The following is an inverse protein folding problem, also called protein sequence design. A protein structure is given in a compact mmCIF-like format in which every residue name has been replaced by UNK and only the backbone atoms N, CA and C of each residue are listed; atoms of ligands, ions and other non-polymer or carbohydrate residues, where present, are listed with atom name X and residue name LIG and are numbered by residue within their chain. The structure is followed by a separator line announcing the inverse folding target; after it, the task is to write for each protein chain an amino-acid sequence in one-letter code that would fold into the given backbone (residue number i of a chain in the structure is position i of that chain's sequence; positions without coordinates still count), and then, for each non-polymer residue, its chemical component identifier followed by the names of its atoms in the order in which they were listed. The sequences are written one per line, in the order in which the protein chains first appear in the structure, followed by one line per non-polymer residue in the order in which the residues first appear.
data_IF_231800792718
#
_entry.id   IF_231800792718
#
_cell.length_a   1.000
_cell.length_b   1.000
_cell.length_c   1.000
_cell.angle_alpha   90.00
_cell.angle_beta   90.00
_cell.angle_gamma   90.00
#
_symmetry.space_group_name_H-M   'P 1'
#
loop_
_entity.id
_entity.type
_entity.pdbx_description
1 polymer ?
#
# COMPACT_ATOMS: atom_id res chain seq x y z
N UNK A 1 72.68 5.71 39.44
CA UNK A 1 70.85 5.78 39.00
C UNK A 1 70.42 6.54 37.96
N UNK A 2 70.81 6.03 36.47
CA UNK A 2 70.29 6.84 35.07
C UNK A 2 68.56 6.54 35.03
N UNK A 3 68.33 7.48 35.63
CA UNK A 3 66.34 7.30 35.00
C UNK A 3 66.17 7.11 33.16
N UNK A 4 65.72 6.43 32.49
CA UNK A 4 65.31 5.98 31.40
C UNK A 4 63.64 6.44 31.34
N UNK A 5 63.22 7.08 30.62
CA UNK A 5 61.64 7.68 30.75
C UNK A 5 61.53 7.04 28.90
N UNK A 6 60.20 6.04 29.35
CA UNK A 6 59.77 5.08 28.41
C UNK A 6 58.75 6.10 27.47
N UNK A 7 58.12 6.80 26.44
CA UNK A 7 57.53 7.44 26.03
C UNK A 7 56.80 6.44 25.48
N UNK A 8 55.42 5.93 25.96
CA UNK A 8 54.61 5.01 24.68
C UNK A 8 53.47 5.64 23.98
N UNK A 9 54.20 5.85 22.30
CA UNK A 9 53.38 6.74 21.34
C UNK A 9 52.06 5.64 21.30
N UNK A 10 51.02 6.15 21.22
CA UNK A 10 49.68 5.34 21.62
C UNK A 10 49.31 5.70 20.14
N UNK A 11 49.55 4.74 18.71
CA UNK A 11 49.16 5.25 17.76
C UNK A 11 47.31 4.48 17.36
N UNK A 12 46.64 5.25 17.63
CA UNK A 12 45.31 5.18 16.86
C UNK A 12 44.94 4.92 15.58
N UNK A 13 44.82 3.42 15.09
CA UNK A 13 44.86 3.69 13.71
C UNK A 13 43.32 4.03 13.78
N UNK A 14 42.65 5.02 13.02
CA UNK A 14 40.97 5.53 12.79
C UNK A 14 41.09 4.51 11.63
N UNK A 15 40.23 3.49 11.41
CA UNK A 15 39.55 2.72 10.54
C UNK A 15 38.21 3.76 10.07
N UNK A 16 38.79 4.51 9.58
CA UNK A 16 37.43 5.07 8.81
C UNK A 16 36.75 4.65 8.03
N UNK A 17 35.64 3.82 8.31
CA UNK A 17 34.39 3.60 7.42
C UNK A 17 34.03 4.14 6.87
N UNK A 18 34.07 4.63 5.56
CA UNK A 18 33.38 4.94 4.79
C UNK A 18 32.19 4.53 4.94
N UNK A 19 31.30 5.65 5.28
CA UNK A 19 29.92 5.65 5.56
C UNK A 19 29.19 5.82 3.97
N UNK A 20 29.58 4.94 2.79
CA UNK A 20 29.14 5.09 1.58
C UNK A 20 27.11 5.64 1.62
N UNK A 21 26.91 6.75 1.02
CA UNK A 21 25.55 6.87 1.66
C UNK A 21 24.85 6.22 0.48
N UNK A 22 24.01 5.27 0.68
CA UNK A 22 23.00 4.34 0.01
C UNK A 22 22.74 5.21 -1.15
N UNK A 23 22.89 4.95 -2.38
CA UNK A 23 22.05 5.02 -3.56
C UNK A 23 22.48 4.13 -4.78
N UNK A 24 20.88 3.63 -5.10
CA UNK A 24 20.36 2.62 -5.49
C UNK A 24 19.59 3.31 -6.81
N UNK A 25 20.05 3.08 -8.12
CA UNK A 25 18.97 2.87 -9.14
C UNK A 25 18.43 1.86 -9.73
N UNK A 26 17.20 1.94 -9.32
CA UNK A 26 16.11 0.58 -9.53
C UNK A 26 14.96 1.07 -11.48
N UNK A 27 15.59 0.14 -12.06
CA UNK A 27 14.93 0.10 -13.25
C UNK A 27 14.01 -1.00 -13.10
N UNK A 28 12.73 -0.72 -14.54
CA UNK A 28 11.53 -1.37 -14.45
C UNK A 28 11.73 -2.32 -16.14
N UNK A 29 11.33 -3.50 -16.38
CA UNK A 29 10.94 -3.88 -17.27
C UNK A 29 9.75 -4.40 -17.11
N UNK A 30 9.20 -4.84 -18.22
CA UNK A 30 8.08 -5.92 -18.29
C UNK A 30 7.83 -6.87 -19.43
N UNK A 31 7.53 -8.08 -18.87
CA UNK A 31 7.12 -9.09 -19.86
C UNK A 31 6.01 -10.34 -19.38
N UNK A 32 5.56 -10.59 -20.13
CA UNK A 32 4.56 -12.00 -19.69
C UNK A 32 3.26 -11.26 -20.91
N UNK A 33 2.36 -10.93 -20.53
CA UNK A 33 0.78 -10.54 -21.32
C UNK A 33 1.04 -9.43 -21.69
N UNK A 34 2.29 -8.45 -20.59
CA UNK A 34 1.97 -7.25 -21.31
C UNK A 34 3.19 -6.62 -21.83
N UNK A 35 4.21 -5.94 -22.37
CA UNK A 35 5.51 -5.47 -22.85
C UNK A 35 5.96 -4.34 -22.46
N UNK A 36 4.54 -3.18 -22.08
CA UNK A 36 4.84 -2.38 -21.60
C UNK A 36 4.26 -1.82 -19.89
N UNK A 37 4.63 -0.92 -19.18
CA UNK A 37 4.13 -0.19 -18.17
C UNK A 37 3.42 0.91 -18.02
N UNK A 38 2.19 1.13 -17.52
CA UNK A 38 1.82 1.87 -17.21
C UNK A 38 2.35 3.22 -16.17
N UNK A 39 1.72 2.60 -14.62
CA UNK A 39 2.18 3.13 -13.80
C UNK A 39 3.04 1.85 -12.90
N UNK A 40 4.06 2.40 -11.85
CA UNK A 40 4.50 1.62 -11.16
C UNK A 40 3.96 2.75 -9.51
N UNK A 41 3.82 1.60 -8.75
CA UNK A 41 3.48 2.10 -7.46
C UNK A 41 4.84 1.57 -6.23
N UNK A 42 5.37 2.44 -5.94
CA UNK A 42 6.07 1.83 -4.44
C UNK A 42 6.04 2.40 -3.61
N UNK A 43 5.80 1.57 -2.43
CA UNK A 43 5.25 1.47 -1.00
C UNK A 43 6.81 1.05 -0.16
N UNK A 44 7.41 1.59 0.43
CA UNK A 44 8.17 1.37 1.50
C UNK A 44 7.25 1.26 3.12
N UNK A 45 7.62 -0.32 3.04
CA UNK A 45 6.59 -1.33 3.34
C UNK A 45 7.09 -0.81 5.35
N UNK A 46 8.34 -0.63 5.30
CA UNK A 46 8.84 -0.49 6.59
C UNK A 46 8.87 0.94 7.14
N UNK A 47 8.61 1.53 6.26
CA UNK A 47 8.39 3.19 6.71
C UNK A 47 6.91 3.90 6.33
N UNK A 48 6.05 3.09 6.08
CA UNK A 48 4.63 3.47 5.42
C UNK A 48 4.65 4.54 4.21
N UNK A 49 5.39 4.35 3.57
CA UNK A 49 5.82 5.92 3.02
C UNK A 49 5.53 5.18 1.29
N UNK A 50 4.72 5.75 0.24
CA UNK A 50 4.45 5.59 -0.76
C UNK A 50 5.15 6.25 -2.42
N UNK A 51 5.40 6.21 -3.24
CA UNK A 51 6.06 7.01 -4.29
C UNK A 51 4.87 5.71 -5.67
N UNK A 52 4.38 7.31 -6.64
CA UNK A 52 4.03 6.85 -7.93
C UNK A 52 5.07 7.08 -9.15
N UNK A 53 5.12 6.05 -10.11
CA UNK A 53 6.21 7.03 -11.33
C UNK A 53 5.37 6.53 -12.87
N UNK A 54 5.96 7.24 -13.52
CA UNK A 54 5.32 6.43 -15.07
C UNK A 54 5.92 5.41 -15.07
N UNK A 55 5.57 4.49 -16.63
CA UNK A 55 6.33 2.93 -16.82
C UNK A 55 7.59 3.21 -17.27
N UNK A 56 8.00 4.92 -17.81
CA UNK A 56 9.43 5.06 -17.89
C UNK A 56 10.06 5.00 -17.34
N UNK A 57 9.96 5.59 -15.88
CA UNK A 57 10.83 6.73 -14.73
C UNK A 57 11.89 5.53 -14.04
N UNK A 58 13.02 6.07 -13.67
CA UNK A 58 13.66 5.61 -12.79
C UNK A 58 13.37 5.76 -11.39
N UNK A 59 13.30 4.90 -10.41
CA UNK A 59 13.48 5.12 -8.77
C UNK A 59 14.85 5.10 -8.64
N UNK A 60 15.21 6.20 -8.09
CA UNK A 60 16.59 6.06 -7.00
C UNK A 60 16.33 5.88 -6.09
N UNK A 61 16.81 5.14 -4.76
CA UNK A 61 16.57 5.06 -3.38
C UNK A 61 18.09 5.31 -2.65
N UNK A 62 17.53 6.56 -1.78
CA UNK A 62 18.46 7.15 -1.52
C UNK A 62 18.78 7.35 -0.17
N UNK A 63 19.73 6.86 0.85
CA UNK A 63 20.08 6.92 2.52
C UNK A 63 20.57 8.11 2.84
N UNK A 64 20.88 9.31 2.35
CA UNK A 64 21.59 10.87 2.63
C UNK A 64 20.52 10.93 3.91
N UNK A 65 20.66 11.62 5.05
CA UNK A 65 20.24 12.27 6.00
C UNK A 65 19.55 13.68 5.24
N UNK A 66 18.64 13.99 4.67
CA UNK A 66 17.84 15.15 4.58
C UNK A 66 16.87 15.13 5.61
N UNK A 67 17.74 15.83 6.81
CA UNK A 67 17.42 16.65 7.47
C UNK A 67 16.73 17.85 6.96
N UNK A 68 16.60 18.17 5.73
CA UNK A 68 16.22 19.14 5.04
C UNK A 68 15.28 18.27 3.96
N UNK A 69 13.87 18.66 3.72
CA UNK A 69 12.70 17.80 2.94
C UNK A 69 13.49 18.77 1.84
N UNK A 70 14.21 18.24 0.60
CA UNK A 70 14.45 18.54 -0.50
C UNK A 70 13.00 17.61 -1.07
N UNK A 71 11.71 18.90 -1.14
CA UNK A 71 10.75 18.91 -1.75
C UNK A 71 10.38 18.08 -3.15
N UNK A 72 10.42 17.00 -3.60
CA UNK A 72 10.47 16.40 -4.73
C UNK A 72 8.75 16.69 -4.73
N UNK A 73 8.89 17.37 -6.29
CA UNK A 73 7.56 17.70 -6.86
C UNK A 73 5.96 16.70 -6.72
N UNK A 74 5.72 16.63 -6.18
CA UNK A 74 4.28 16.80 -6.24
C UNK A 74 3.23 17.15 -5.95
N UNK A 75 3.19 18.21 -7.08
CA UNK A 75 2.38 19.62 -7.09
C UNK A 75 1.24 19.99 -7.41
N UNK A 76 -0.01 18.82 -7.13
CA UNK A 76 -0.94 19.05 -6.85
C UNK A 76 -1.90 18.50 -4.95
N UNK A 77 -1.44 18.36 -4.41
CA UNK A 77 -1.81 17.99 -2.87
C UNK A 77 -1.01 18.92 -2.06
N UNK A 78 -0.19 19.86 -1.92
CA UNK A 78 0.59 20.37 -1.10
C UNK A 78 0.77 21.62 -1.33
N UNK A 79 0.53 22.48 -0.11
CA UNK A 79 1.10 23.93 -0.60
C UNK A 79 2.17 24.33 -0.63
N UNK A 80 2.82 25.00 -1.98
CA UNK A 80 3.66 25.57 -2.25
C UNK A 80 4.14 27.23 -1.51
N UNK A 81 5.39 27.71 -0.57
CA UNK A 81 5.72 28.83 -0.40
C UNK A 81 7.22 29.22 -1.36
N UNK A 82 7.12 29.85 -2.08
CA UNK A 82 8.32 30.14 -2.68
C UNK A 82 8.32 31.97 -2.39
N UNK A 83 9.50 33.11 -1.68
CA UNK A 83 10.53 32.02 -1.47
C UNK A 83 9.58 31.07 -0.04
N UNK A 84 10.51 30.65 0.20
CA UNK A 84 10.49 30.15 1.74
C UNK A 84 12.06 29.77 2.16
N UNK A 85 12.87 30.33 3.47
CA UNK A 85 12.43 30.75 4.16
C UNK A 85 11.90 32.52 3.50
N UNK A 86 10.76 32.62 4.12
CA UNK A 86 10.15 33.95 4.02
C UNK A 86 10.63 35.12 4.37
N UNK A 87 10.88 36.51 3.56
CA UNK A 87 11.27 37.72 4.09
C UNK A 87 11.00 38.95 4.28
N UNK A 88 10.18 39.16 3.32
CA UNK A 88 8.60 39.65 3.84
C UNK A 88 7.53 39.03 3.16
N UNK A 89 7.49 38.65 1.72
CA UNK A 89 5.94 37.67 1.13
C UNK A 89 6.65 36.76 0.41
N UNK A 90 5.63 35.73 0.61
CA UNK A 90 5.75 34.62 -0.20
C UNK A 90 4.26 34.26 -1.22
N UNK A 91 4.83 33.56 -2.44
CA UNK A 91 3.89 33.13 -3.01
C UNK A 91 3.40 31.66 -2.52
N UNK A 92 2.51 31.68 -2.05
CA UNK A 92 1.54 30.30 -1.77
C UNK A 92 0.77 29.96 -3.11
N UNK A 93 1.03 28.46 -3.35
CA UNK A 93 0.04 28.25 -3.77
C UNK A 93 -0.82 26.49 -3.74
N UNK A 94 -1.33 26.41 -4.26
CA UNK A 94 -2.35 25.25 -3.72
C UNK A 94 -3.28 24.98 -4.86
N UNK A 95 -3.65 23.33 -5.03
CA UNK A 95 -4.43 22.95 -6.03
C UNK A 95 -6.00 22.94 -5.48
N UNK A 96 -7.05 22.97 -5.85
CA UNK A 96 -8.43 22.53 -5.40
C UNK A 96 -8.99 21.59 -6.50
N UNK A 97 -9.30 20.42 -5.90
CA UNK A 97 -9.75 19.47 -7.08
C UNK A 97 -11.38 19.59 -7.20
N UNK A 98 -11.65 20.25 -6.64
CA UNK A 98 -13.37 21.33 -6.51
C UNK A 98 -13.36 22.55 -6.69
N UNK A 99 -14.18 23.00 -7.34
CA UNK A 99 -14.90 24.48 -6.74
C UNK A 99 -15.34 24.60 -5.37
N UNK A 100 -15.60 25.62 -4.61
CA UNK A 100 -15.86 25.42 -3.69
C UNK A 100 -15.70 26.50 -2.94
N UNK A 101 -16.37 27.03 -1.35
CA UNK A 101 -16.16 27.89 -0.23
C UNK A 101 -15.04 27.46 0.14
N UNK A 102 -13.90 27.88 0.36
CA UNK A 102 -12.37 27.81 0.53
C UNK A 102 -12.00 28.74 1.77
N UNK A 103 -11.48 28.35 3.06
CA UNK A 103 -11.18 28.86 3.96
C UNK A 103 -10.23 28.73 4.16
N UNK A 104 -9.25 29.61 4.42
CA UNK A 104 -7.81 29.21 4.56
C UNK A 104 -7.10 30.35 5.65
N UNK A 105 -6.50 29.57 6.01
CA UNK A 105 -6.26 29.68 8.14
C UNK A 105 -4.73 29.73 8.01
N UNK A 106 -4.18 30.75 8.81
CA UNK A 106 -2.91 30.34 9.66
C UNK A 106 -2.75 30.68 11.01
N UNK A 107 -2.12 29.92 11.34
CA UNK A 107 -1.67 29.25 12.94
C UNK A 107 0.06 29.73 13.54
N UNK A 108 0.14 30.31 14.28
CA UNK A 108 1.43 30.01 15.08
C UNK A 108 1.88 28.82 15.89
N UNK A 109 2.98 28.65 15.97
CA UNK A 109 3.72 27.45 16.54
C UNK A 109 2.79 27.23 17.80
N UNK A 110 2.23 27.85 18.28
CA UNK A 110 1.36 27.64 19.53
C UNK A 110 -0.18 26.82 19.30
N UNK A 111 -0.63 26.92 17.95
CA UNK A 111 -1.74 26.83 17.47
C UNK A 111 -3.06 27.82 17.59
N UNK A 112 -2.76 29.15 18.14
CA UNK A 112 -3.28 30.48 18.08
C UNK A 112 -3.69 30.95 16.66
N UNK A 113 -4.69 31.10 16.24
CA UNK A 113 -5.33 31.41 15.03
C UNK A 113 -4.74 33.10 14.79
N UNK A 114 -3.90 33.29 13.75
CA UNK A 114 -3.37 34.83 13.26
C UNK A 114 -4.03 35.75 12.36
N UNK A 115 -4.52 34.17 11.32
CA UNK A 115 -5.49 35.44 10.48
C UNK A 115 -5.94 34.27 9.49
N UNK A 116 -7.17 34.62 9.23
CA UNK A 116 -8.34 33.47 8.64
C UNK A 116 -9.02 34.41 7.19
N UNK A 117 -9.12 33.68 6.48
CA UNK A 117 -9.83 34.26 4.99
C UNK A 117 -10.48 33.63 4.28
N UNK A 118 -11.68 33.86 3.17
CA UNK A 118 -12.90 32.76 3.16
C UNK A 118 -12.67 33.32 1.80
N UNK A 119 -13.18 32.47 0.72
CA UNK A 119 -13.01 32.78 -0.54
C UNK A 119 -13.82 32.07 -1.45
N UNK A 120 -14.28 32.21 -2.85
CA UNK A 120 -15.12 31.31 -3.57
C UNK A 120 -13.93 30.90 -4.38
N UNK A 121 -13.45 29.67 -4.64
CA UNK A 121 -12.80 29.19 -5.66
C UNK A 121 -12.97 27.91 -6.62
N UNK A 122 -12.85 28.73 -8.16
CA UNK A 122 -13.20 27.62 -8.53
C UNK A 122 -12.30 26.23 -8.76
N UNK A 123 -12.33 24.75 -9.23
CA UNK A 123 -11.12 23.91 -9.58
C UNK A 123 -10.18 24.29 -10.63
N UNK A 124 -8.96 24.32 -9.57
CA UNK A 124 -7.98 24.53 -10.41
C UNK A 124 -6.72 25.17 -9.23
N UNK A 125 -5.46 25.61 -9.83
CA UNK A 125 -4.87 26.10 -9.23
C UNK A 125 -4.76 27.75 -9.29
N UNK A 126 -4.26 27.89 -7.67
CA UNK A 126 -4.47 29.40 -7.00
C UNK A 126 -3.31 29.68 -6.62
N UNK A 127 -3.15 30.62 -6.71
CA UNK A 127 -1.54 31.84 -6.12
C UNK A 127 -2.10 33.22 -5.40
N UNK A 128 -1.55 32.96 -3.89
CA UNK A 128 -1.93 33.77 -3.16
C UNK A 128 -0.33 34.74 -2.72
N UNK A 129 -0.75 35.99 -2.60
CA UNK A 129 0.69 36.53 -2.14
C UNK A 129 0.31 36.55 -0.61
N UNK A 130 0.81 35.81 0.58
CA UNK A 130 0.89 35.85 1.79
C UNK A 130 2.35 36.66 2.86
N UNK A 131 1.97 37.71 3.62
CA UNK A 131 2.90 37.94 4.20
C UNK A 131 3.91 37.34 5.26
N UNK A 132 4.60 38.14 5.99
CA UNK A 132 5.52 37.57 7.55
C UNK A 132 4.88 38.60 8.41
N UNK A 133 4.72 38.12 9.57
CA UNK A 133 4.25 39.43 11.02
C UNK A 133 5.18 39.35 12.03
N UNK A 134 6.36 37.85 12.27
CA UNK A 134 6.91 38.39 13.13
C UNK A 134 8.24 36.56 12.40
N UNK A 135 9.59 36.81 12.52
CA UNK A 135 10.24 35.42 12.63
C UNK A 135 9.55 34.10 13.63
N UNK A 136 9.53 33.23 12.76
CA UNK A 136 9.10 31.87 13.44
C UNK A 136 8.40 31.19 12.44
N UNK A 137 7.70 29.84 12.41
CA UNK A 137 7.14 29.38 11.95
C UNK A 137 5.72 28.88 11.60
N UNK A 138 4.93 29.28 10.60
CA UNK A 138 3.74 29.41 10.17
C UNK A 138 3.09 27.85 10.19
N UNK A 139 1.96 27.82 9.94
CA UNK A 139 1.15 26.42 9.67
C UNK A 139 0.32 27.68 8.96
N UNK A 140 -0.05 26.86 7.66
CA UNK A 140 -1.55 27.31 6.56
C UNK A 140 -2.32 25.86 6.77
N UNK A 141 -3.73 26.49 6.41
CA UNK A 141 -4.44 25.05 6.50
C UNK A 141 -5.27 25.72 5.01
N UNK A 142 -5.59 24.91 4.47
CA UNK A 142 -7.00 25.05 3.49
C UNK A 142 -8.08 24.32 3.75
N UNK A 143 -8.93 24.80 3.58
CA UNK A 143 -10.60 23.65 3.74
C UNK A 143 -11.33 24.13 2.62
N UNK A 144 -11.84 23.32 2.32
CA UNK A 144 -13.11 23.84 1.11
C UNK A 144 -13.59 22.43 1.07
N UNK A 145 -14.77 22.36 1.49
CA UNK A 145 -15.91 21.02 1.79
C UNK A 145 -14.98 20.41 2.47
N UNK A 146 -14.72 18.58 1.88
CA UNK A 146 -14.34 17.77 2.72
C UNK A 146 -12.76 17.72 2.48
N UNK A 147 -12.41 18.42 1.53
CA UNK A 147 -11.00 18.72 1.17
C UNK A 147 -10.31 19.63 2.36
N UNK A 148 -9.18 19.07 2.64
CA UNK A 148 -8.21 19.89 3.44
C UNK A 148 -6.57 19.32 3.54
N UNK A 149 -6.00 20.68 3.12
CA UNK A 149 -4.24 20.61 2.78
C UNK A 149 -3.84 21.60 4.00
N UNK A 150 -2.97 21.06 4.61
CA UNK A 150 -1.75 22.14 5.26
C UNK A 150 -0.39 22.27 4.90
N UNK A 151 0.43 22.99 5.32
CA UNK A 151 1.62 23.17 4.99
C UNK A 151 2.32 24.30 5.95
N UNK A 152 3.38 24.53 5.76
CA UNK A 152 4.11 25.27 6.75
C UNK A 152 5.22 26.17 6.24
N UNK A 153 5.35 27.48 6.54
CA UNK A 153 5.98 28.32 6.12
C UNK A 153 7.33 29.14 7.26
N UNK A 154 8.23 29.19 7.11
CA UNK A 154 9.39 29.47 7.65
C UNK A 154 9.50 31.41 7.73
N UNK A 155 9.09 32.05 8.89
CA UNK A 155 9.39 33.51 8.48
C UNK A 155 10.83 33.90 9.12
N UNK A 156 11.58 34.67 7.96
CA UNK A 156 13.08 34.88 8.90
C UNK A 156 13.23 36.54 9.18
N UNK A 157 12.22 37.04 8.62
CA UNK A 157 12.06 38.71 8.87
C UNK A 157 11.30 38.82 9.74
N UNK A 158 11.75 40.30 10.32
CA UNK A 158 10.65 40.90 11.56
C UNK A 158 10.24 41.74 11.37
N UNK A 159 9.44 42.10 10.41
CA UNK A 159 8.57 43.18 10.02
C UNK A 159 7.28 42.89 10.95
N UNK A 160 7.06 43.84 11.97
CA UNK A 160 6.14 43.60 13.12
C UNK A 160 4.79 44.25 12.66
N UNK A 161 3.91 43.77 11.47
CA UNK A 161 2.75 43.68 10.52
C UNK A 161 2.32 42.93 10.49
N UNK A 162 0.74 43.56 10.40
CA UNK A 162 -0.41 42.60 10.13
C UNK A 162 0.22 41.15 8.95
N UNK A 163 0.09 40.20 9.29
CA UNK A 163 -0.09 39.47 8.30
C UNK A 163 -1.47 39.39 7.29
N UNK A 164 -0.87 39.79 6.10
CA UNK A 164 -1.85 39.62 4.51
C UNK A 164 -1.96 38.51 3.41
N UNK A 165 -3.10 38.26 2.86
CA UNK A 165 -3.41 36.96 2.53
C UNK A 165 -4.08 37.84 0.54
N UNK A 166 -3.04 38.06 0.08
CA UNK A 166 -4.62 38.53 -1.31
C UNK A 166 -3.97 37.55 -2.92
N UNK A 167 -5.12 37.36 -2.86
CA UNK A 167 -5.30 36.42 -4.60
C UNK A 167 -4.47 37.12 -5.66
N UNK A 168 -3.66 36.37 -6.25
CA UNK A 168 -3.19 36.78 -7.51
C UNK A 168 -3.93 36.31 -8.52
N UNK A 169 -4.01 35.25 -8.95
CA UNK A 169 -4.90 34.74 -10.25
C UNK A 169 -5.44 33.48 -9.81
N UNK A 170 -5.80 32.44 -10.86
CA UNK A 170 -6.48 31.36 -11.44
C UNK A 170 -6.26 30.61 -12.90
N UNK A 171 -5.63 30.05 -13.37
CA UNK A 171 -5.02 29.34 -14.61
C UNK A 171 -5.85 27.75 -14.73
N UNK A 172 -7.17 27.99 -16.03
CA UNK A 172 -8.17 27.11 -16.06
C UNK A 172 -7.06 26.21 -16.92
N UNK A 173 -7.10 24.90 -16.31
CA UNK A 173 -6.49 23.89 -17.19
C UNK A 173 -7.48 23.44 -18.27
N UNK A 174 -6.94 24.03 -19.71
CA UNK A 174 -7.22 23.09 -20.43
C UNK A 174 -6.11 22.46 -21.48
N UNK A 175 -5.39 22.04 -21.11
CA UNK A 175 -4.57 20.69 -22.05
C UNK A 175 -4.86 20.46 -23.31
N UNK A 176 -4.29 21.65 -24.07
CA UNK A 176 -3.68 21.18 -25.83
C UNK A 176 -2.65 19.83 -25.36
N UNK A 177 -3.25 18.76 -25.82
CA UNK A 177 -1.90 17.49 -26.05
C UNK A 177 -0.84 17.71 -27.40
N UNK A 178 0.79 18.37 -26.40
CA UNK A 178 1.07 17.87 -27.80
C UNK A 178 1.84 17.08 -26.99
N UNK A 179 2.04 15.48 -28.01
CA UNK A 179 2.90 14.86 -27.83
C UNK A 179 4.55 15.30 -27.45
N UNK A 180 5.14 15.06 -26.26
CA UNK A 180 6.41 15.51 -25.82
C UNK A 180 6.73 13.98 -26.00
N UNK A 181 7.40 13.15 -26.51
CA UNK A 181 8.68 12.26 -26.74
C UNK A 181 9.01 12.39 -25.04
N UNK A 182 8.90 11.58 -23.77
CA UNK A 182 9.24 11.67 -22.68
C UNK A 182 10.79 10.94 -22.20
N UNK A 183 11.59 12.32 -22.10
CA UNK A 183 12.81 11.58 -21.39
C UNK A 183 12.37 11.24 -20.01
N UNK A 184 13.01 9.80 -19.95
CA UNK A 184 12.97 9.08 -18.59
C UNK A 184 13.05 10.07 -17.40
N UNK A 185 12.29 10.12 -16.73
CA UNK A 185 11.95 10.98 -15.10
C UNK A 185 12.58 9.69 -14.08
N UNK A 186 13.14 10.41 -12.98
CA UNK A 186 14.05 10.17 -12.32
C UNK A 186 13.20 10.35 -10.85
N UNK A 187 12.26 9.36 -10.32
CA UNK A 187 11.89 9.41 -8.74
C UNK A 187 12.61 9.54 -7.72
N UNK A 188 12.90 9.86 -6.89
CA UNK A 188 13.67 9.73 -5.42
C UNK A 188 13.02 8.87 -4.16
N UNK A 189 13.25 8.15 -3.90
CA UNK A 189 12.59 7.31 -2.49
C UNK A 189 13.45 7.39 -1.33
N UNK A 190 13.55 8.12 -0.21
CA UNK A 190 14.01 7.66 0.76
C UNK A 190 14.61 6.19 1.23
N UNK A 191 15.37 5.93 1.55
CA UNK A 191 15.81 4.08 1.54
C UNK A 191 16.64 3.86 2.93
N UNK A 192 16.19 3.30 3.76
CA UNK A 192 17.41 2.84 4.59
C UNK A 192 17.40 1.10 4.34
N UNK A 193 18.82 1.00 4.51
CA UNK A 193 19.46 -0.26 4.49
C UNK A 193 18.49 -1.27 5.02
N UNK A 194 18.16 -2.33 4.61
CA UNK A 194 16.94 -3.07 5.46
C UNK A 194 15.51 -3.01 4.99
N UNK A 195 15.11 -2.02 4.40
CA UNK A 195 14.04 -1.71 4.41
C UNK A 195 13.15 -2.31 3.48
N UNK A 196 12.35 -2.89 3.63
CA UNK A 196 11.48 -3.78 2.18
C UNK A 196 10.41 -2.48 1.85
N UNK A 197 10.83 -2.66 -0.17
CA UNK A 197 9.78 -2.53 -0.88
C UNK A 197 8.91 -3.55 -1.68
N UNK A 198 7.75 -2.92 -1.59
CA UNK A 198 6.78 -3.33 -2.69
C UNK A 198 6.26 -2.57 -3.59
N UNK A 199 6.67 -3.09 -5.05
CA UNK A 199 6.63 -2.70 -6.24
C UNK A 199 5.23 -3.15 -6.80
N UNK A 200 4.31 -2.43 -7.17
CA UNK A 200 3.61 -2.67 -8.15
C UNK A 200 2.89 -1.99 -9.73
N UNK A 201 3.37 -2.88 -10.96
CA UNK A 201 3.60 -2.49 -12.03
C UNK A 201 1.88 -3.15 -12.53
N UNK A 202 1.46 -2.25 -13.46
CA UNK A 202 0.46 -1.94 -13.81
C UNK A 202 0.31 -1.79 -15.52
N UNK A 203 -0.28 -2.39 -16.34
CA UNK A 203 -0.43 -2.40 -18.14
C UNK A 203 -1.64 -2.77 -17.99
N UNK A 204 -2.62 -2.04 -18.45
CA UNK A 204 -4.18 -2.23 -18.74
C UNK A 204 -4.92 -3.07 -17.25
N UNK A 205 -5.29 -3.82 -18.00
CA UNK A 205 -6.19 -4.80 -16.74
C UNK A 205 -4.75 -5.90 -16.01
N UNK A 206 -3.94 -5.59 -16.68
CA UNK A 206 -2.73 -6.27 -16.00
C UNK A 206 -2.11 -5.86 -14.68
N UNK A 207 -1.63 -6.25 -13.43
CA UNK A 207 -0.83 -5.91 -12.49
C UNK A 207 -0.33 -7.11 -12.00
N UNK A 208 0.88 -6.81 -11.22
CA UNK A 208 1.98 -7.62 -10.79
C UNK A 208 2.74 -7.04 -10.10
N UNK A 209 2.93 -7.97 -8.49
CA UNK A 209 3.53 -7.05 -7.30
C UNK A 209 5.03 -8.25 -7.14
N UNK A 210 5.84 -7.32 -6.90
CA UNK A 210 7.40 -7.52 -6.35
C UNK A 210 7.43 -7.03 -5.12
N UNK A 211 8.65 -7.92 -4.26
CA UNK A 211 8.95 -7.51 -2.87
C UNK A 211 10.35 -7.82 -3.15
N UNK A 212 11.00 -6.55 -2.25
CA UNK A 212 12.61 -6.61 -2.31
C UNK A 212 13.29 -6.03 -1.45
N UNK A 213 13.92 -6.37 -0.67
CA UNK A 213 15.51 -5.56 -0.11
C UNK A 213 16.51 -5.13 -0.57
N UNK A 214 16.40 -4.09 -1.36
CA UNK A 214 17.40 -3.52 -2.31
C UNK A 214 18.89 -3.37 -1.69
N UNK A 215 19.56 -3.77 -2.05
CA UNK A 215 21.71 -3.93 -1.84
C UNK A 215 22.05 -3.30 -2.68
N UNK A 216 21.71 -2.91 -4.28
CA UNK A 216 22.38 -2.96 -5.08
C UNK A 216 21.37 -2.21 -6.24
N UNK A 217 22.36 -1.54 -7.27
CA UNK A 217 21.23 -1.34 -8.37
C UNK A 217 20.43 -2.36 -9.19
N UNK A 218 19.25 -1.91 -9.55
CA UNK A 218 18.62 -3.88 -9.36
C UNK A 218 17.48 -3.24 -11.11
N UNK A 219 16.93 -4.05 -11.95
CA UNK A 219 16.06 -4.09 -12.93
C UNK A 219 14.93 -4.78 -12.17
N UNK A 220 13.79 -4.73 -12.09
CA UNK A 220 12.63 -5.13 -11.91
C UNK A 220 11.47 -5.36 -12.94
N UNK A 221 11.94 -6.37 -12.92
CA UNK A 221 10.80 -7.47 -14.05
C UNK A 221 9.29 -7.51 -13.93
N UNK A 222 8.50 -7.13 -14.26
CA UNK A 222 6.67 -6.74 -13.79
C UNK A 222 6.68 -8.10 -14.80
N UNK A 223 6.49 -9.49 -14.66
CA UNK A 223 5.74 -10.00 -15.69
C UNK A 223 4.50 -10.79 -15.13
N UNK A 224 3.72 -9.88 -16.31
CA UNK A 224 2.11 -9.76 -15.85
C UNK A 224 1.55 -10.84 -16.67
N UNK A 225 0.72 -11.33 -15.35
CA UNK A 225 -0.24 -12.79 -15.75
C UNK A 225 -1.82 -12.00 -15.92
N UNK A 226 -2.48 -12.75 -16.80
CA UNK A 226 -4.04 -12.73 -16.72
C UNK A 226 -4.21 -13.14 -15.60
N UNK A 227 -4.74 -12.39 -14.45
CA UNK A 227 -5.82 -12.70 -13.57
C UNK A 227 -7.28 -12.18 -13.32
N UNK A 228 -8.40 -12.88 -14.18
CA UNK A 228 -9.34 -11.99 -15.04
C UNK A 228 -10.72 -13.46 -14.01
N UNK A 229 -11.30 -12.96 -13.14
CA UNK A 229 -12.89 -13.61 -12.64
C UNK A 229 -13.69 -13.81 -13.72
N UNK A 230 -14.84 -15.04 -13.34
CA UNK A 230 -16.51 -14.86 -14.27
C UNK A 230 -16.49 -14.00 -14.28
N UNK A 231 -16.65 -12.51 -13.14
CA UNK A 231 -17.68 -11.41 -13.05
C UNK A 231 -16.89 -10.10 -13.79
N UNK A 232 -15.41 -10.66 -14.34
CA UNK A 232 -15.06 -9.51 -15.07
C UNK A 232 -13.59 -8.44 -13.90
N UNK A 233 -14.22 -8.84 -12.63
CA UNK A 233 -12.64 -8.51 -12.24
C UNK A 233 -10.87 -9.25 -12.34
N UNK A 234 -10.54 -7.89 -12.10
CA UNK A 234 -9.08 -8.08 -12.47
C UNK A 234 -8.26 -8.14 -10.91
N UNK A 235 -7.19 -8.68 -11.31
CA UNK A 235 -6.59 -8.90 -9.76
C UNK A 235 -4.66 -9.16 -9.75
N UNK A 236 -4.05 -8.62 -9.20
CA UNK A 236 -2.59 -8.16 -8.48
C UNK A 236 -2.09 -9.81 -8.62
N UNK A 237 -1.21 -10.05 -9.28
CA UNK A 237 -0.41 -11.15 -9.08
C UNK A 237 0.77 -11.28 -8.54
N UNK A 238 1.35 -11.85 -7.71
CA UNK A 238 2.58 -12.12 -6.50
C UNK A 238 3.20 -13.15 -6.93
N UNK A 239 4.67 -13.21 -7.23
CA UNK A 239 5.47 -14.24 -7.52
C UNK A 239 5.73 -14.88 -5.90
N UNK A 240 5.70 -15.50 -5.33
CA UNK A 240 5.65 -15.97 -4.27
C UNK A 240 6.82 -17.40 -3.69
N UNK A 241 8.03 -17.78 -3.87
CA UNK A 241 8.52 -19.00 -3.54
C UNK A 241 7.84 -19.66 -3.05
N UNK A 242 8.39 -21.16 -3.60
CA UNK A 242 8.32 -22.60 -2.90
C UNK A 242 9.37 -23.26 -2.56
N UNK A 243 9.40 -24.09 -1.87
CA UNK A 243 10.34 -25.39 -1.85
C UNK A 243 10.61 -26.06 -3.08
N UNK A 244 9.68 -26.10 -4.22
CA UNK A 244 9.48 -27.23 -4.91
C UNK A 244 10.14 -26.19 -6.47
N UNK A 245 9.67 -24.65 -5.93
CA UNK A 245 10.00 -23.77 -7.70
C UNK A 245 8.71 -22.57 -6.72
N UNK A 246 8.56 -21.65 -8.20
CA UNK A 246 8.03 -20.04 -7.96
C UNK A 246 6.11 -20.50 -8.13
N UNK A 247 5.82 -20.28 -6.57
CA UNK A 247 4.27 -19.84 -6.56
C UNK A 247 3.79 -18.32 -7.44
N UNK A 248 2.91 -18.71 -8.37
CA UNK A 248 1.99 -17.50 -8.04
C UNK A 248 0.56 -17.01 -7.76
N UNK A 249 0.19 -16.27 -6.60
CA UNK A 249 -0.86 -15.99 -5.74
C UNK A 249 -1.43 -15.07 -6.46
N UNK A 250 -2.57 -15.03 -6.25
CA UNK A 250 -3.66 -12.98 -6.21
C UNK A 250 -3.03 -12.26 -5.07
N UNK A 251 -2.70 -11.54 -5.10
CA UNK A 251 -2.19 -10.48 -4.01
C UNK A 251 -3.28 -9.86 -3.53
N UNK A 252 -4.66 -10.26 -3.50
CA UNK A 252 -5.88 -9.35 -3.27
C UNK A 252 -7.45 -10.30 -2.57
N UNK A 253 -7.65 -10.47 -2.12
CA UNK A 253 -8.95 -11.59 -2.21
C UNK A 253 -10.08 -11.78 -3.19
N UNK A 254 -10.59 -12.94 -3.72
CA UNK A 254 -11.08 -12.82 -4.73
C UNK A 254 -12.64 -12.52 -4.50
N UNK A 255 -13.31 -11.51 -5.27
CA UNK A 255 -14.65 -11.06 -5.16
C UNK A 255 -16.06 -11.12 -6.27
N UNK A 256 -15.52 -12.48 -6.88
CA UNK A 256 -16.66 -13.01 -7.96
C UNK A 256 -17.72 -13.44 -7.49
N UNK A 257 -19.19 -13.26 -8.39
CA UNK A 257 -20.37 -13.42 -8.22
C UNK A 257 -20.47 -14.86 -9.37
N UNK A 258 -19.41 -15.02 -9.99
CA UNK A 258 -19.70 -15.88 -10.96
C UNK A 258 -18.71 -16.98 -11.20
N UNK A 259 -19.46 -18.05 -11.19
CA UNK A 259 -18.32 -19.27 -11.91
C UNK A 259 -17.21 -18.64 -12.58
N UNK A 260 -15.94 -19.79 -13.32
CA UNK A 260 -15.38 -19.34 -14.76
C UNK A 260 -16.45 -20.30 -16.13
N UNK A 261 -17.28 -20.53 -15.86
CA UNK A 261 -18.01 -21.10 -16.61
C UNK A 261 -18.93 -19.76 -16.86
N UNK A 262 -19.49 -19.11 -16.43
CA UNK A 262 -20.43 -17.99 -16.02
C UNK A 262 -21.66 -18.37 -15.09
N UNK A 263 -21.66 -19.43 -14.49
CA UNK A 263 -22.75 -19.65 -13.34
C UNK A 263 -22.55 -18.94 -12.42
N UNK A 264 -24.20 -18.34 -11.95
CA UNK A 264 -23.68 -17.41 -11.22
C UNK A 264 -24.02 -18.03 -9.76
N UNK A 265 -23.32 -18.24 -8.51
CA UNK A 265 -23.14 -18.01 -7.16
C UNK A 265 -24.24 -17.66 -6.40
N UNK A 266 -24.88 -18.41 -5.56
CA UNK A 266 -25.51 -17.76 -4.67
C UNK A 266 -25.88 -16.83 -3.53
N UNK A 267 -26.04 -15.29 -3.70
CA UNK A 267 -26.22 -14.76 -2.99
C UNK A 267 -26.90 -14.67 -1.78
N UNK A 268 -26.10 -15.25 -0.22
CA UNK A 268 -27.37 -15.47 0.77
C UNK A 268 -26.42 -15.06 1.58
N UNK A 269 -27.72 -14.04 1.97
CA UNK A 269 -27.51 -12.72 3.52
C UNK A 269 -28.28 -13.17 4.72
N UNK A 270 -29.17 -14.14 4.50
CA UNK A 270 -29.97 -14.29 5.62
C UNK A 270 -29.21 -15.40 6.34
N UNK A 271 -29.57 -15.60 7.55
CA UNK A 271 -28.50 -16.11 8.97
C UNK A 271 -28.96 -17.88 8.52
N UNK A 272 -30.80 -17.88 8.52
CA UNK A 272 -30.93 -19.48 8.48
C UNK A 272 -30.75 -19.91 7.69
N UNK A 273 -30.75 -19.47 5.92
CA UNK A 273 -31.06 -19.73 4.67
C UNK A 273 -29.01 -19.94 4.43
N UNK A 274 -28.24 -19.41 4.98
CA UNK A 274 -26.60 -19.83 5.10
C UNK A 274 -26.60 -21.01 5.84
N UNK A 275 -26.70 -20.95 6.63
CA UNK A 275 -26.56 -22.75 7.67
C UNK A 275 -27.48 -23.00 6.88
N UNK A 276 -28.66 -23.67 6.11
CA UNK A 276 -29.11 -24.56 5.45
C UNK A 276 -28.76 -24.80 4.04
N UNK A 277 -27.41 -24.00 3.64
CA UNK A 277 -27.00 -23.79 2.34
C UNK A 277 -26.61 -25.14 2.37
N UNK A 278 -26.92 -26.17 0.69
CA UNK A 278 -26.40 -27.33 0.63
C UNK A 278 -25.57 -26.77 -1.35
N UNK A 279 -25.81 -25.80 -1.58
CA UNK A 279 -24.77 -25.41 -2.91
C UNK A 279 -23.73 -24.18 -2.48
N UNK A 280 -23.35 -23.60 -3.39
CA UNK A 280 -22.11 -22.71 -3.82
C UNK A 280 -22.95 -21.16 -3.57
N UNK A 281 -22.62 -20.73 -2.18
CA UNK A 281 -22.69 -19.43 -1.73
C UNK A 281 -21.16 -18.20 -1.70
N UNK A 282 -22.03 -16.92 -1.46
CA UNK A 282 -21.13 -15.65 -1.18
C UNK A 282 -21.89 -14.76 -0.44
N UNK A 283 -21.38 -14.12 0.41
CA UNK A 283 -21.84 -13.12 0.99
C UNK A 283 -20.72 -12.16 1.04
N UNK A 284 -21.16 -10.93 1.50
CA UNK A 284 -20.22 -9.60 1.38
C UNK A 284 -20.03 -9.63 3.04
N UNK A 285 -18.92 -9.08 4.21
CA UNK A 285 -19.31 -9.42 5.16
C UNK A 285 -20.44 -8.55 5.82
N UNK A 286 -20.83 -8.98 6.86
CA UNK A 286 -22.18 -8.28 7.42
C UNK A 286 -23.11 -7.75 6.54
N UNK A 287 -23.09 -8.61 5.41
CA UNK A 287 -24.08 -7.98 4.26
C UNK A 287 -23.51 -6.80 3.64
N UNK A 288 -22.32 -6.28 3.70
CA UNK A 288 -22.40 -4.61 2.85
C UNK A 288 -20.77 -4.80 2.29
N UNK A 289 -20.92 -4.12 1.02
CA UNK A 289 -20.11 -4.43 0.36
C UNK A 289 -18.66 -3.49 0.74
N UNK A 290 -17.12 -3.96 0.68
CA UNK A 290 -16.21 -3.81 1.06
C UNK A 290 -15.04 -4.15 0.40
N UNK A 291 -13.99 -3.43 1.41
CA UNK A 291 -12.43 -3.86 0.94
C UNK A 291 -11.75 -5.68 1.06
N UNK A 292 -12.54 -6.12 2.15
CA UNK A 292 -11.80 -7.82 2.50
C UNK A 292 -12.08 -8.65 1.49
N UNK A 293 -12.94 -8.58 0.44
CA UNK A 293 -13.30 -9.42 -0.81
C UNK A 293 -14.58 -10.25 -0.25
N UNK A 294 -15.14 -11.00 -0.72
CA UNK A 294 -16.10 -12.04 -0.61
C UNK A 294 -16.00 -13.06 0.46
N UNK A 295 -16.89 -13.22 1.32
CA UNK A 295 -17.07 -14.78 2.14
C UNK A 295 -17.51 -16.00 1.23
N UNK A 296 -16.44 -17.12 1.35
CA UNK A 296 -17.49 -18.24 0.45
C UNK A 296 -17.94 -19.03 0.99
N UNK A 297 -18.39 -20.12 0.65
CA UNK A 297 -18.86 -21.40 1.74
C UNK A 297 -17.67 -22.17 0.88
N UNK A 298 -17.85 -23.50 1.14
CA UNK A 298 -16.41 -24.50 0.56
C UNK A 298 -17.33 -25.15 -0.24
N UNK A 299 -18.63 -24.70 -0.60
CA UNK A 299 -19.39 -25.67 -1.38
C UNK A 299 -18.79 -25.05 -3.30
N UNK A 300 -19.06 -23.46 -2.77
CA UNK A 300 -18.74 -22.80 -3.89
C UNK A 300 -17.00 -23.59 -4.20
N UNK A 301 -16.11 -22.93 -3.18
CA UNK A 301 -14.65 -24.24 -3.43
C UNK A 301 -14.66 -25.38 -4.55
N UNK A 302 -15.72 -26.15 -3.89
CA UNK A 302 -15.84 -27.50 -4.25
C UNK A 302 -15.53 -27.43 -5.72
N UNK A 303 -16.39 -26.59 -6.07
CA UNK A 303 -16.56 -26.20 -7.94
C UNK A 303 -15.56 -26.38 -9.19
N UNK A 304 -14.53 -26.32 -8.07
CA UNK A 304 -13.13 -26.23 -8.95
C UNK A 304 -13.08 -25.09 -10.35
N UNK A 305 -13.97 -24.24 -9.99
CA UNK A 305 -14.67 -22.94 -10.95
C UNK A 305 -14.34 -21.99 -10.53
N UNK A 306 -14.31 -21.39 -8.92
CA UNK A 306 -14.67 -20.39 -8.24
C UNK A 306 -13.31 -19.49 -8.86
N UNK A 307 -12.26 -19.81 -9.22
CA UNK A 307 -11.52 -18.99 -9.74
C UNK A 307 -10.94 -18.43 -11.21
N UNK A 308 -10.51 -17.53 -11.62
CA UNK A 308 -10.33 -17.54 -12.78
C UNK A 308 -9.71 -18.40 -13.69
N UNK A 309 -9.89 -18.88 -15.26
CA UNK A 309 -9.17 -19.54 -16.07
C UNK A 309 -8.08 -19.32 -15.86
N UNK A 310 -7.48 -21.28 -15.67
CA UNK A 310 -5.88 -21.25 -15.48
C UNK A 310 -5.73 -21.16 -13.90
N UNK A 311 -6.49 -20.57 -13.25
CA UNK A 311 -6.10 -20.43 -11.61
C UNK A 311 -7.11 -21.20 -11.04
N UNK A 312 -6.90 -21.56 -9.79
CA UNK A 312 -7.60 -22.32 -8.83
C UNK A 312 -7.42 -22.41 -7.31
N UNK A 313 -8.46 -22.40 -6.41
CA UNK A 313 -8.07 -22.47 -5.04
C UNK A 313 -6.99 -23.60 -4.70
N UNK A 314 -5.87 -23.07 -3.64
CA UNK A 314 -5.00 -23.43 -3.26
C UNK A 314 -4.72 -24.73 -2.64
N UNK A 315 -4.28 -25.97 -2.78
CA UNK A 315 -4.32 -27.36 -1.77
C UNK A 315 -3.83 -26.78 -0.35
N UNK A 316 -3.97 -27.37 0.71
CA UNK A 316 -3.17 -27.44 1.88
C UNK A 316 -1.87 -27.59 1.90
N UNK A 317 -0.97 -28.59 1.00
CA UNK A 317 0.00 -28.52 0.55
C UNK A 317 0.72 -27.40 -0.36
N UNK A 318 -0.48 -26.55 -1.38
CA UNK A 318 0.94 -26.15 -1.83
C UNK A 318 1.03 -24.54 -0.69
N UNK A 319 -0.06 -24.39 0.23
CA UNK A 319 -0.19 -23.52 1.02
C UNK A 319 1.13 -23.60 2.40
N UNK A 320 1.46 -25.08 2.60
CA UNK A 320 2.33 -25.75 3.10
C UNK A 320 3.74 -25.10 2.55
N UNK A 321 4.00 -25.69 1.56
CA UNK A 321 5.10 -25.04 0.48
C UNK A 321 5.22 -23.43 1.06
N UNK A 322 4.71 -22.99 0.19
CA UNK A 322 4.66 -21.80 0.95
C UNK A 322 5.36 -20.78 2.27
N UNK A 323 4.55 -21.72 2.54
CA UNK A 323 4.79 -21.40 4.59
C UNK A 323 6.13 -21.69 4.98
N UNK A 324 6.63 -23.37 4.41
CA UNK A 324 8.02 -23.69 4.60
C UNK A 324 8.81 -22.58 4.30
N UNK A 325 8.61 -21.65 2.58
CA UNK A 325 9.73 -21.31 1.95
C UNK A 325 9.62 -19.76 2.74
N UNK A 326 8.62 -19.13 3.38
CA UNK A 326 8.89 -18.03 4.25
C UNK A 326 9.31 -17.61 5.52
N UNK A 327 9.80 -19.74 5.55
CA UNK A 327 10.81 -19.42 7.34
C UNK A 327 10.08 -19.83 8.12
N UNK A 328 8.65 -21.09 7.92
CA UNK A 328 7.88 -22.04 8.58
C UNK A 328 6.85 -21.73 9.18
N UNK A 329 5.41 -21.86 9.57
CA UNK A 329 4.44 -21.40 10.44
C UNK A 329 4.77 -20.35 11.29
N UNK A 330 5.92 -20.05 12.20
CA UNK A 330 5.70 -19.13 13.08
C UNK A 330 6.32 -17.87 12.91
N UNK A 331 6.88 -17.82 11.67
CA UNK A 331 7.27 -16.70 11.10
C UNK A 331 6.26 -16.21 9.96
N UNK A 332 6.13 -16.73 8.79
CA UNK A 332 5.28 -16.70 7.64
C UNK A 332 3.98 -16.04 7.45
N UNK A 333 3.62 -15.92 9.23
CA UNK A 333 1.98 -15.11 8.69
C UNK A 333 2.37 -13.54 9.07
N UNK A 334 3.52 -13.31 9.74
CA UNK A 334 4.02 -12.13 9.64
C UNK A 334 4.58 -11.88 8.06
N UNK A 335 4.58 -12.15 7.46
CA UNK A 335 5.33 -12.13 5.91
C UNK A 335 4.11 -12.13 5.12
N UNK A 336 3.22 -12.63 5.26
CA UNK A 336 1.94 -12.52 4.67
C UNK A 336 1.05 -11.62 4.68
N UNK A 337 0.77 -11.04 5.79
CA UNK A 337 -0.14 -9.99 6.27
C UNK A 337 0.01 -8.60 5.97
N UNK A 338 -1.07 -7.76 5.44
CA UNK A 338 -0.90 -6.69 5.41
C UNK A 338 0.13 -5.91 6.57
N UNK A 339 0.29 -4.73 6.73
CA UNK A 339 1.21 -4.05 7.41
C UNK A 339 0.57 -2.94 7.72
N UNK A 340 0.45 -1.99 8.76
CA UNK A 340 -0.37 -1.13 9.27
C UNK A 340 -1.58 -1.47 10.09
N UNK A 341 -2.88 -0.77 10.31
CA UNK A 341 -3.81 -1.29 10.97
C UNK A 341 -5.21 -0.53 10.09
N UNK A 342 -5.03 -0.93 8.67
CA UNK A 342 -6.14 -0.66 7.98
C UNK A 342 -7.07 -1.84 8.28
N UNK A 343 -6.44 -2.91 7.82
CA UNK A 343 -7.44 -4.31 7.74
C UNK A 343 -7.44 -5.37 8.60
N UNK A 344 -6.71 -4.77 9.37
CA UNK A 344 -5.83 -5.39 11.04
C UNK A 344 -6.21 -4.60 12.28
N UNK A 345 -6.44 -5.32 13.22
CA UNK A 345 -6.40 -4.25 14.70
C UNK A 345 -5.23 -4.29 15.12
N UNK A 346 -4.76 -3.03 16.16
CA UNK A 346 -3.95 -3.44 16.82
C UNK A 346 -3.78 -4.87 17.62
N UNK A 347 -2.38 -5.27 18.06
CA UNK A 347 -1.27 -4.79 17.36
C UNK A 347 -0.90 -4.84 15.89
N UNK A 348 -1.33 -5.63 15.60
CA UNK A 348 -0.76 -6.50 13.55
C UNK A 348 0.53 -6.86 14.07
N UNK A 349 0.71 -7.83 15.13
CA UNK A 349 2.24 -7.89 15.59
C UNK A 349 2.81 -8.51 14.26
N UNK A 350 4.31 -8.21 13.71
CA UNK A 350 5.18 -8.61 13.19
C UNK A 350 4.81 -9.17 11.86
N UNK A 351 3.76 -8.01 11.25
CA UNK A 351 3.63 -7.99 10.31
C UNK A 351 4.30 -7.10 9.40
N UNK A 352 4.64 -7.63 8.08
CA UNK A 352 5.68 -6.67 6.95
C UNK A 352 5.33 -7.11 6.04
N UNK A 353 4.08 -7.73 5.67
CA UNK A 353 4.20 -7.83 3.94
C UNK A 353 5.08 -8.31 2.90
N UNK A 354 6.49 -8.89 3.56
CA UNK A 354 7.74 -8.97 2.69
C UNK A 354 7.29 -10.03 1.23
N UNK A 355 5.97 -11.23 1.82
CA UNK A 355 6.07 -12.14 0.09
C UNK A 355 5.10 -10.78 -0.65
N UNK A 356 4.56 -9.61 -0.07
CA UNK A 356 3.47 -9.15 -1.20
C UNK A 356 2.07 -9.67 -1.36
N UNK A 357 1.90 -11.20 -0.40
CA UNK A 357 0.81 -11.63 -0.34
C UNK A 357 -0.66 -10.64 0.15
N UNK A 358 -0.38 -9.69 0.83
CA UNK A 358 -1.59 -9.02 1.36
C UNK A 358 -2.49 -9.20 2.48
N UNK A 359 -2.44 -10.35 2.96
CA UNK A 359 -3.90 -10.96 4.06
C UNK A 359 -4.56 -9.87 4.42
N UNK A 360 -5.79 -9.55 4.62
CA UNK A 360 -6.53 -9.11 5.01
C UNK A 360 -7.39 -9.89 6.32
N UNK A 361 -7.75 -9.29 7.30
CA UNK A 361 -8.46 -9.69 8.54
C UNK A 361 -9.88 -10.13 8.04
N UNK A 362 -10.01 -10.73 7.61
CA UNK A 362 -11.56 -10.60 6.41
C UNK A 362 -12.59 -11.27 7.61
N UNK A 363 -12.50 -11.73 8.28
CA UNK A 363 -13.28 -12.04 9.60
C UNK A 363 -14.00 -13.73 8.62
N UNK A 364 -15.60 -14.44 9.35
CA UNK A 364 -15.54 -15.62 9.20
C UNK A 364 -17.12 -15.51 9.06
N UNK A 365 -18.26 -16.06 8.35
CA UNK A 365 -19.06 -16.53 8.41
C UNK A 365 -19.88 -17.53 9.30
N UNK A 366 -20.26 -18.12 10.36
CA UNK A 366 -20.61 -18.92 10.91
C UNK A 366 -21.75 -20.27 10.10
N UNK A 367 -21.24 -21.81 10.92
CA UNK A 367 -22.18 -22.01 9.25
C UNK A 367 -23.55 -22.85 10.33
N UNK A 368 -23.84 -22.50 11.56
CA UNK A 368 -25.03 -22.87 12.42
C UNK A 368 -26.23 -21.53 12.56
N UNK A 369 -25.32 -20.50 13.31
CA UNK A 369 -26.26 -19.35 13.18
C UNK A 369 -26.32 -18.23 12.04
N UNK A 370 -25.39 -18.66 11.48
CA UNK A 370 -25.53 -17.38 10.20
C UNK A 370 -24.73 -15.97 9.93
N UNK A 371 -23.73 -15.87 11.77
CA UNK A 371 -23.12 -14.62 12.38
C UNK A 371 -21.44 -14.80 11.67
N UNK A 372 -21.78 -13.07 11.74
CA UNK A 372 -20.14 -12.65 11.48
C UNK A 372 -19.42 -12.56 12.55
N UNK A 373 -18.13 -12.79 12.46
CA UNK A 373 -16.98 -12.39 13.40
C UNK A 373 -15.66 -12.64 13.10
N UNK A 374 -15.14 -11.73 14.00
CA UNK A 374 -13.00 -11.62 14.32
C UNK A 374 -12.87 -10.81 12.70
N UNK A 375 -13.87 -10.01 12.29
CA UNK A 375 -13.55 -8.74 11.47
C UNK A 375 -12.20 -8.22 12.02
N UNK A 376 -11.34 -7.62 11.39
CA UNK A 376 -10.03 -7.48 11.37
C UNK A 376 -9.15 -8.41 12.54
N UNK A 377 -9.56 -9.19 13.05
CA UNK A 377 -8.70 -9.57 13.88
C UNK A 377 -8.05 -11.25 13.65
N UNK A 378 -8.94 -11.67 12.29
CA UNK A 378 -8.30 -12.90 11.98
C UNK A 378 -8.53 -12.49 10.83
N UNK A 379 -7.79 -13.32 9.86
CA UNK A 379 -7.77 -13.72 8.30
C UNK A 379 -8.10 -14.95 8.02
N UNK A 380 -8.95 -15.51 7.34
CA UNK A 380 -9.34 -17.10 7.32
C UNK A 380 -9.29 -17.63 6.07
N UNK A 381 -8.52 -18.24 4.96
CA UNK A 381 -8.67 -18.95 4.08
C UNK A 381 -8.89 -19.76 3.81
N UNK A 382 -9.81 -20.52 2.93
CA UNK A 382 -10.39 -21.45 2.42
C UNK A 382 -8.78 -22.54 1.16
N UNK A 383 -8.77 -23.77 1.77
CA UNK A 383 -7.98 -24.24 1.03
C UNK A 383 -9.12 -25.37 0.23
N UNK A 384 -8.31 -26.39 -1.37
CA UNK A 384 -9.33 -27.04 -1.84
C UNK A 384 -9.22 -28.35 -1.40
N UNK A 385 -8.43 -28.17 -0.02
CA UNK A 385 -8.39 -29.66 0.20
C UNK A 385 -9.27 -30.09 1.59
N UNK A 386 -9.98 -31.55 1.19
CA UNK A 386 -10.99 -31.70 2.28
C UNK A 386 -9.96 -32.12 3.58
N UNK A 387 -11.01 -32.25 4.63
CA UNK A 387 -10.20 -33.13 5.71
C UNK A 387 -11.04 -34.46 6.15
N UNK A 388 -12.46 -34.45 5.57
CA UNK A 388 -13.54 -35.32 5.63
C UNK A 388 -14.68 -35.13 4.52
N UNK A 389 -15.53 -36.12 4.49
CA UNK A 389 -16.94 -35.99 3.52
C UNK A 389 -17.62 -34.55 3.61
N UNK A 390 -17.65 -33.70 4.92
CA UNK A 390 -18.35 -32.59 5.43
C UNK A 390 -17.42 -31.74 5.91
N UNK A 391 -16.24 -31.84 6.03
CA UNK A 391 -14.66 -30.73 6.26
C UNK A 391 -13.76 -30.62 5.45
N UNK A 392 -13.85 -29.27 5.45
CA UNK A 392 -12.42 -28.71 4.69
C UNK A 392 -11.08 -28.28 5.43
N UNK A 393 -10.48 -28.06 4.87
CA UNK A 393 -8.85 -27.64 5.67
C UNK A 393 -8.85 -25.78 4.92
N UNK A 394 -8.33 -25.30 6.21
CA UNK A 394 -8.25 -24.12 5.92
C UNK A 394 -6.90 -23.49 6.92
N UNK A 395 -7.03 -21.93 6.44
CA UNK A 395 -5.33 -21.12 7.11
C UNK A 395 -6.04 -19.87 8.05
N UNK A 396 -5.43 -19.70 8.55
CA UNK A 396 -5.93 -18.31 9.16
C UNK A 396 -4.41 -17.37 9.94
N UNK A 397 -4.58 -16.44 10.26
CA UNK A 397 -3.91 -15.30 10.31
C UNK A 397 -4.16 -14.23 11.83
N UNK A 398 -3.59 -14.12 12.26
CA UNK A 398 -3.91 -13.63 13.79
C UNK A 398 -3.50 -11.82 13.96
N UNK A 399 -4.45 -10.99 13.97
CA UNK A 399 -3.71 -9.87 14.32
C UNK A 399 -2.32 -9.76 15.58
N UNK A 400 -2.46 -10.58 16.07
CA UNK A 400 -1.42 -11.07 17.69
C UNK A 400 -0.45 -11.55 17.62
N UNK A 401 -0.25 -12.30 16.44
CA UNK A 401 0.68 -12.62 16.25
C UNK A 401 1.65 -12.92 14.64
N UNK A 402 2.49 -13.51 14.91
CA UNK A 402 2.94 -13.83 13.38
C UNK A 402 3.49 -15.16 12.68
N UNK A 403 2.56 -15.88 13.58
CA UNK A 403 1.91 -17.34 12.98
C UNK A 403 0.93 -17.37 12.11
N UNK A 404 1.26 -18.63 11.22
CA UNK A 404 -0.15 -18.97 10.35
C UNK A 404 -0.31 -20.26 10.33
N UNK A 405 -1.78 -20.41 11.16
CA UNK A 405 -2.47 -21.58 12.05
C UNK A 405 -3.03 -22.64 10.35
N UNK A 406 -2.31 -23.66 10.76
CA UNK A 406 -3.00 -24.70 9.67
C UNK A 406 -3.77 -25.76 10.57
N UNK A 407 -5.23 -25.22 10.74
CA UNK A 407 -6.28 -26.58 11.39
C UNK A 407 -6.52 -27.20 10.46
N UNK A 408 -5.96 -28.20 10.69
CA UNK A 408 -6.32 -29.50 10.17
C UNK A 408 -7.63 -30.05 10.95
N UNK A 409 -7.95 -29.64 11.92
CA UNK A 409 -9.20 -29.73 12.39
C UNK A 409 -10.55 -29.09 11.79
N UNK A 410 -11.17 -30.22 11.04
CA UNK A 410 -12.04 -30.37 10.28
C UNK A 410 -13.54 -28.55 11.07
N UNK A 411 -13.53 -28.53 9.81
CA UNK A 411 -14.44 -27.37 9.98
C UNK A 411 -15.69 -27.80 8.61
N UNK A 412 -16.80 -27.77 9.13
CA UNK A 412 -17.74 -27.22 8.19
C UNK A 412 -17.77 -26.68 7.24
N UNK A 413 -18.00 -27.50 5.88
CA UNK A 413 -18.29 -26.97 4.59
C UNK A 413 -18.93 -25.43 4.22
N UNK A 414 -19.92 -25.51 5.37
CA UNK A 414 -21.29 -24.18 5.32
C UNK A 414 -20.12 -22.58 6.13
N UNK A 415 -19.45 -22.64 6.69
CA UNK A 415 -18.39 -21.71 7.00
C UNK A 415 -18.37 -21.07 5.58
N UNK A 416 -18.35 -19.55 6.40
CA UNK A 416 -17.85 -18.44 4.89
C UNK A 416 -16.43 -17.96 5.19
N UNK A 417 -15.54 -18.26 4.45
CA UNK A 417 -13.94 -17.60 4.32
C UNK A 417 -13.56 -16.57 3.33
N UNK A 418 -12.64 -16.04 2.98
CA UNK A 418 -12.24 -15.78 2.21
C UNK A 418 -11.20 -16.71 1.26
N UNK A 419 -11.14 -16.21 -0.03
CA UNK A 419 -10.23 -17.37 -1.11
C UNK A 419 -9.44 -16.56 -1.40
N UNK A 420 -7.96 -16.91 -1.88
CA UNK A 420 -7.10 -16.59 -2.64
C UNK A 420 -7.12 -17.60 -3.69
N UNK A 421 -6.80 -17.55 -4.96
CA UNK A 421 -6.07 -18.42 -6.31
C UNK A 421 -4.49 -18.40 -6.49
N UNK A 422 -4.24 -19.89 -7.05
CA UNK A 422 -2.81 -19.72 -7.40
C UNK A 422 -3.05 -20.30 -9.08
N UNK A 423 -2.23 -20.07 -9.82
CA UNK A 423 -2.05 -20.19 -11.13
C UNK A 423 -1.63 -21.92 -11.16
N UNK A 424 -2.41 -22.64 -12.34
CA UNK A 424 -2.02 -23.53 -12.33
C UNK A 424 -1.30 -23.28 -13.77
N UNK A 425 0.00 -24.47 -13.45
CA UNK A 425 0.97 -24.70 -14.23
C UNK A 425 0.58 -25.12 -16.01
#
# INVERSE_FOLDING_TARGET
MKSTLFIITLIFTSSATILSAQDYLISFTASGAASSISSISVENVTQVKSVSLNGEDQLRLWGGATSVEELTDNRREEITFMPNPVKEQSKMRFFLPFAGETIIAVYDLSGKEIHKAKHLLPKGEHTFLISCPSTGIYLVRIRSGNYSVSGSMMCAGSNNKRMTLDYENSSPAEEKVADKKGTKGEVIMQYNTGDILRFTGSSGEYSTVVTLVPVANKTVDFNFIACKDGSGNTYPVVSIGGTKGIQLWMAENLKTVTLNDGTAINNITGASAWSSATGPAWCWYNNTPGEYGLLYNWYAVGTNKLCPAGWRVPSDDEWQEMVQYLGGAMTAGGKLKETGEAHWNNPNSGATNSSGFSAFGGGWRNNTDGSFNDLRMIGYFWTSTLSNITNACYRCLLSTGSIIYGYMSEIDQKYGFSVRCIKVD
#
